data_IF_831269531503
#
_entry.id   IF_831269531503
#
_cell.length_a   1.000
_cell.length_b   1.000
_cell.length_c   1.000
_cell.angle_alpha   90.00
_cell.angle_beta   90.00
_cell.angle_gamma   90.00
#
_symmetry.space_group_name_H-M   'P 1'
#
loop_
_entity.id
_entity.type
_entity.pdbx_description
1 polymer ?
#
# COMPACT_ATOMS: atom_id res chain seq x y z
N UNK A 1 31.86 18.52 -7.82
CA UNK A 1 30.87 18.27 -8.54
C UNK A 1 29.41 18.34 -7.80
N UNK A 2 28.53 19.02 -8.36
CA UNK A 2 27.29 18.57 -7.15
C UNK A 2 26.26 17.28 -8.19
N UNK A 3 25.57 16.30 -7.67
CA UNK A 3 25.19 15.44 -8.34
C UNK A 3 23.76 16.42 -9.52
N UNK A 4 23.16 16.45 -10.54
CA UNK A 4 22.42 17.03 -11.04
C UNK A 4 21.07 16.40 -10.90
N UNK A 5 20.88 16.25 -9.60
CA UNK A 5 19.31 15.67 -9.66
C UNK A 5 18.16 16.25 -10.38
N UNK A 6 18.28 17.69 -10.57
CA UNK A 6 17.09 18.57 -11.64
C UNK A 6 17.19 17.73 -13.03
N UNK A 7 18.38 17.56 -14.00
CA UNK A 7 18.37 16.78 -14.84
C UNK A 7 17.80 15.31 -14.64
N UNK A 8 18.22 14.48 -14.10
CA UNK A 8 17.82 13.10 -13.61
C UNK A 8 16.81 13.27 -13.30
N UNK A 9 15.90 13.56 -12.70
CA UNK A 9 14.35 13.44 -12.23
C UNK A 9 13.56 14.22 -13.69
N UNK A 10 13.77 14.72 -14.33
CA UNK A 10 13.57 15.22 -15.79
C UNK A 10 13.80 14.29 -17.09
N UNK A 11 14.92 13.69 -16.90
CA UNK A 11 14.92 12.86 -17.64
C UNK A 11 13.95 11.05 -17.33
N UNK A 12 14.08 10.68 -16.25
CA UNK A 12 12.97 9.94 -15.52
C UNK A 12 11.86 9.57 -15.85
N UNK A 13 11.04 11.24 -15.47
CA UNK A 13 9.98 11.45 -16.05
C UNK A 13 9.07 10.54 -17.22
N UNK A 14 10.42 11.86 -18.08
CA UNK A 14 10.15 11.51 -19.24
C UNK A 14 10.08 9.89 -19.92
N UNK A 15 11.41 8.93 -19.48
CA UNK A 15 11.42 8.16 -20.31
C UNK A 15 10.36 7.05 -19.14
N UNK A 16 9.99 6.98 -18.44
CA UNK A 16 9.17 6.18 -17.53
C UNK A 16 7.82 6.80 -18.16
N UNK A 17 6.96 7.80 -18.62
CA UNK A 17 6.53 8.20 -18.66
C UNK A 17 6.22 8.43 -20.62
N UNK A 18 7.10 8.15 -21.26
CA UNK A 18 6.90 7.86 -22.84
C UNK A 18 6.29 6.32 -23.28
N UNK A 19 6.29 5.33 -22.01
CA UNK A 19 5.78 3.98 -22.16
C UNK A 19 4.22 3.90 -21.72
N UNK A 20 3.83 4.71 -20.83
CA UNK A 20 2.17 5.07 -20.81
C UNK A 20 1.68 5.80 -21.78
N UNK A 21 0.85 5.47 -22.96
CA UNK A 21 0.31 6.52 -23.59
C UNK A 21 -1.20 5.96 -23.44
N UNK A 22 -1.80 5.45 -22.37
CA UNK A 22 -3.14 4.88 -22.13
C UNK A 22 -3.20 5.83 -21.06
N UNK A 23 -4.59 6.42 -20.65
CA UNK A 23 -5.03 6.40 -19.83
C UNK A 23 -5.96 5.95 -18.50
N UNK A 24 -5.37 4.98 -18.64
CA UNK A 24 -5.86 3.79 -17.74
C UNK A 24 -5.02 4.00 -15.84
N UNK A 25 -5.88 3.10 -15.46
CA UNK A 25 -5.65 3.07 -14.32
C UNK A 25 -4.51 3.00 -13.18
N UNK A 26 -4.00 1.46 -14.27
CA UNK A 26 -2.31 0.99 -13.90
C UNK A 26 -1.30 2.63 -14.44
N UNK A 27 -1.37 3.08 -15.81
CA UNK A 27 -0.66 4.38 -15.81
C UNK A 27 -0.59 5.46 -14.54
N UNK A 28 -2.14 5.57 -14.09
CA UNK A 28 -1.92 6.35 -12.98
C UNK A 28 -1.19 6.17 -11.77
N UNK A 29 -1.23 4.72 -11.49
CA UNK A 29 -0.38 4.00 -10.39
C UNK A 29 1.15 4.29 -10.74
N UNK A 30 2.02 4.00 -11.97
CA UNK A 30 2.92 3.71 -12.11
C UNK A 30 3.51 5.21 -12.19
N UNK A 31 2.75 6.27 -12.77
CA UNK A 31 3.06 7.50 -12.47
C UNK A 31 3.02 7.88 -10.83
N UNK A 32 2.04 7.62 -10.09
CA UNK A 32 2.60 8.09 -8.76
C UNK A 32 3.89 7.35 -8.32
N UNK A 33 3.71 6.12 -7.99
CA UNK A 33 4.79 5.27 -7.77
C UNK A 33 5.96 6.08 -8.21
N UNK A 34 6.15 6.28 -9.58
CA UNK A 34 7.27 6.91 -10.29
C UNK A 34 7.68 8.31 -9.31
N UNK A 35 6.80 8.88 -9.64
CA UNK A 35 7.33 10.47 -8.83
C UNK A 35 7.28 10.37 -7.02
N UNK A 36 6.85 9.20 -6.29
CA UNK A 36 7.71 9.21 -5.19
C UNK A 36 8.59 8.67 -4.85
N UNK A 37 9.15 8.12 -6.12
CA UNK A 37 10.51 7.49 -5.83
C UNK A 37 11.71 9.05 -6.50
N UNK A 38 11.03 9.39 -7.62
CA UNK A 38 11.95 10.89 -7.78
C UNK A 38 12.02 11.61 -6.81
N UNK A 39 11.32 11.83 -5.88
CA UNK A 39 10.97 12.70 -4.88
C UNK A 39 11.72 12.25 -3.66
N UNK A 40 11.67 10.91 -3.15
CA UNK A 40 12.67 10.41 -2.18
C UNK A 40 14.18 10.72 -2.51
N UNK A 41 14.68 10.60 -3.74
CA UNK A 41 16.08 10.78 -4.51
C UNK A 41 16.16 12.36 -3.96
N UNK A 42 15.14 13.21 -4.32
CA UNK A 42 15.61 14.68 -4.30
C UNK A 42 15.52 14.89 -2.59
N UNK A 43 14.82 15.01 -1.89
CA UNK A 43 14.34 15.14 -0.44
C UNK A 43 15.83 14.25 0.03
N UNK A 44 16.35 13.67 0.29
CA UNK A 44 17.77 12.63 0.84
C UNK A 44 18.97 12.96 0.01
N UNK A 45 19.31 14.16 -0.59
CA UNK A 45 20.43 14.65 -0.39
C UNK A 45 21.51 14.98 0.02
N UNK A 46 22.47 14.67 0.46
CA UNK A 46 23.28 15.05 1.71
C UNK A 46 24.27 16.11 0.77
N UNK A 47 24.95 16.91 1.79
CA UNK A 47 26.11 17.79 1.44
C UNK A 47 27.65 16.94 2.08
N UNK A 48 28.26 16.94 1.00
CA UNK A 48 29.71 16.54 1.70
C UNK A 48 30.56 17.56 1.27
N UNK A 49 31.83 17.42 2.33
CA UNK A 49 32.10 18.85 2.12
C UNK A 49 33.99 17.95 1.96
N UNK A 50 34.90 18.49 1.38
CA UNK A 50 36.46 18.31 1.74
C UNK A 50 37.30 20.04 2.38
N UNK A 51 37.91 19.63 3.10
CA UNK A 51 38.65 20.60 3.98
C UNK A 51 40.07 20.48 3.21
N UNK A 52 40.51 21.75 2.97
CA UNK A 52 41.68 22.39 2.40
C UNK A 52 42.60 23.30 3.72
N UNK A 53 42.75 23.37 4.66
CA UNK A 53 43.82 24.43 4.77
C UNK A 53 44.79 23.68 5.86
N UNK A 54 45.71 24.29 6.64
CA UNK A 54 47.22 23.99 6.50
C UNK A 54 46.55 22.87 7.70
N UNK A 55 47.92 21.66 7.15
CA UNK A 55 48.00 20.48 8.09
C UNK A 55 46.41 19.67 8.25
N UNK A 56 45.40 19.74 7.26
CA UNK A 56 44.22 19.66 7.24
C UNK A 56 43.26 19.92 7.44
N UNK A 57 43.50 20.92 8.28
CA UNK A 57 42.33 22.14 8.83
C UNK A 57 41.39 22.12 8.30
N UNK A 58 39.91 22.15 8.68
CA UNK A 58 38.80 22.53 7.41
C UNK A 58 38.56 24.35 7.77
N UNK A 59 39.47 25.48 8.04
CA UNK A 59 39.08 26.48 7.94
C UNK A 59 38.81 26.97 6.46
N UNK A 60 39.55 26.80 5.45
CA UNK A 60 38.40 26.42 4.06
C UNK A 60 38.28 25.11 3.90
N UNK A 61 36.66 25.09 3.31
CA UNK A 61 36.46 23.99 2.79
C UNK A 61 35.28 23.96 1.26
N UNK A 62 35.31 23.27 0.81
CA UNK A 62 34.81 22.94 -0.34
C UNK A 62 33.65 22.01 -0.05
N UNK A 63 32.34 22.59 -0.17
CA UNK A 63 31.10 21.54 -0.04
C UNK A 63 30.37 21.25 -1.73
N UNK A 64 29.60 20.56 -2.00
CA UNK A 64 29.16 19.96 -2.94
C UNK A 64 27.47 18.93 -2.14
N UNK A 65 26.71 19.13 -3.19
CA UNK A 65 25.33 18.27 -2.92
C UNK A 65 25.56 16.55 -3.50
N UNK A 66 25.06 15.88 -3.31
CA UNK A 66 25.24 14.40 -3.90
C UNK A 66 24.14 13.59 -3.13
N UNK A 67 23.70 12.69 -3.83
CA UNK A 67 22.90 11.55 -3.65
C UNK A 67 23.32 10.76 -2.68
N UNK A 68 22.63 10.68 -1.53
CA UNK A 68 22.78 9.32 -0.37
C UNK A 68 23.56 8.29 -1.10
N UNK A 69 23.89 7.20 -0.52
CA UNK A 69 24.12 6.15 -0.95
C UNK A 69 22.36 5.30 -1.34
N UNK A 70 22.74 4.41 -2.10
CA UNK A 70 20.99 3.87 -2.59
C UNK A 70 20.83 3.03 -1.72
N UNK A 71 21.26 2.43 -0.64
CA UNK A 71 20.83 1.32 0.31
C UNK A 71 19.71 2.54 1.55
N UNK A 72 20.23 3.60 1.74
CA UNK A 72 19.41 4.54 2.60
C UNK A 72 18.18 4.97 1.47
N UNK A 73 17.84 5.20 0.29
CA UNK A 73 16.52 5.39 -0.48
C UNK A 73 16.18 3.94 -0.96
N UNK A 74 16.96 2.73 -0.47
CA UNK A 74 16.20 1.85 -0.72
C UNK A 74 14.94 1.25 0.55
N UNK A 75 15.99 1.45 1.86
CA UNK A 75 15.37 1.31 3.04
C UNK A 75 13.90 2.52 2.95
N UNK A 76 13.98 3.29 2.48
CA UNK A 76 12.88 4.48 2.67
C UNK A 76 11.70 4.13 1.69
N UNK A 77 11.55 3.49 -0.05
CA UNK A 77 11.20 2.99 -0.73
C UNK A 77 10.11 1.76 -0.13
N UNK A 78 11.05 0.85 0.73
CA UNK A 78 11.11 -0.17 1.35
C UNK A 78 9.83 -0.12 2.75
N UNK A 79 10.24 0.74 2.83
CA UNK A 79 9.20 1.17 4.27
C UNK A 79 7.81 1.64 3.76
N UNK A 80 7.88 2.59 2.46
CA UNK A 80 6.62 3.10 1.80
C UNK A 80 5.77 1.66 1.21
N UNK A 81 6.53 0.83 0.98
CA UNK A 81 5.70 -0.36 0.66
C UNK A 81 5.08 -1.20 1.58
N UNK A 82 5.94 -1.36 2.86
CA UNK A 82 5.41 -2.26 3.96
C UNK A 82 3.74 -1.78 4.13
N UNK A 83 3.76 -0.05 3.90
CA UNK A 83 2.72 1.05 4.20
C UNK A 83 1.56 1.27 3.11
N UNK A 84 2.18 0.51 1.53
CA UNK A 84 1.29 1.01 0.35
C UNK A 84 -0.11 1.04 0.82
N UNK A 85 -0.87 1.64 0.36
CA UNK A 85 -2.36 1.62 0.29
C UNK A 85 -2.93 1.16 -0.94
N UNK A 86 -3.89 0.25 -0.59
CA UNK A 86 -4.74 0.12 -2.21
C UNK A 86 -5.97 1.11 -2.33
N UNK A 87 -5.87 1.09 -3.88
CA UNK A 87 -6.45 2.13 -4.14
C UNK A 87 -7.31 1.67 -5.46
N UNK A 88 -8.30 2.39 -6.04
CA UNK A 88 -9.31 2.40 -6.91
C UNK A 88 -9.35 3.61 -7.85
N UNK A 89 -10.32 3.72 -8.89
CA UNK A 89 -9.85 4.77 -9.78
C UNK A 89 -11.54 5.26 -9.98
N UNK A 90 -11.70 6.59 -9.86
CA UNK A 90 -13.17 6.93 -10.29
C UNK A 90 -12.41 7.65 -11.42
N UNK A 91 -13.58 7.71 -12.87
CA UNK A 91 -13.03 8.61 -13.47
C UNK A 91 -13.77 10.73 -13.17
N UNK A 92 -13.03 11.51 -13.71
CA UNK A 92 -13.65 12.51 -13.29
C UNK A 92 -14.65 12.45 -14.47
N UNK A 93 -15.15 14.02 -15.01
CA UNK A 93 -16.15 14.73 -15.31
C UNK A 93 -14.99 14.93 -16.90
N UNK A 94 -13.99 15.13 -17.03
CA UNK A 94 -12.96 15.59 -18.03
C UNK A 94 -12.45 14.12 -18.40
N UNK A 95 -13.00 12.93 -18.44
CA UNK A 95 -12.49 11.80 -18.71
C UNK A 95 -11.08 11.23 -17.90
N UNK A 96 -10.39 11.96 -17.08
CA UNK A 96 -9.06 11.26 -16.28
C UNK A 96 -9.40 10.58 -15.15
N UNK A 97 -8.67 9.93 -15.01
CA UNK A 97 -9.05 8.73 -14.03
C UNK A 97 -7.79 9.43 -12.90
N UNK A 98 -8.50 8.94 -11.50
CA UNK A 98 -8.10 9.77 -10.41
C UNK A 98 -8.33 8.81 -9.57
N UNK A 99 -6.76 8.25 -8.93
CA UNK A 99 -7.16 7.19 -7.87
C UNK A 99 -7.48 7.99 -6.52
N UNK A 100 -8.28 6.62 -5.86
CA UNK A 100 -8.40 6.96 -5.11
C UNK A 100 -8.80 5.93 -3.86
N UNK A 101 -8.39 5.86 -2.33
CA UNK A 101 -7.80 5.24 -1.65
C UNK A 101 -9.16 3.93 -0.94
N UNK A 102 -8.84 3.11 -1.40
CA UNK A 102 -9.76 1.79 -1.00
C UNK A 102 -9.66 1.76 0.43
N UNK A 103 -10.56 2.14 1.55
CA UNK A 103 -10.80 1.76 2.65
C UNK A 103 -10.83 -0.36 2.75
N UNK A 104 -9.99 -0.77 3.61
CA UNK A 104 -10.27 -2.05 3.90
C UNK A 104 -11.45 -2.50 4.69
N UNK A 105 -12.57 -2.47 4.24
CA UNK A 105 -13.82 -2.78 5.31
C UNK A 105 -13.50 -3.12 5.94
N UNK A 106 -14.25 -3.05 7.39
CA UNK A 106 -13.73 -3.58 9.03
C UNK A 106 -13.96 -5.19 9.17
N UNK A 107 -14.48 -5.76 8.01
CA UNK A 107 -14.73 -6.86 7.81
C UNK A 107 -14.15 -8.30 8.16
N UNK A 108 -12.98 -7.64 7.99
CA UNK A 108 -11.63 -8.85 8.32
C UNK A 108 -11.63 -8.72 9.30
N UNK A 109 -11.95 -7.93 10.98
CA UNK A 109 -11.57 -8.03 11.93
C UNK A 109 -12.96 -9.37 12.69
N UNK A 110 -13.93 -9.71 11.94
CA UNK A 110 -14.59 -10.53 12.29
C UNK A 110 -14.07 -12.66 11.91
N UNK A 111 -13.37 -12.53 11.24
CA UNK A 111 -12.54 -13.63 10.75
C UNK A 111 -11.42 -13.34 11.86
N UNK A 112 -11.08 -13.17 13.03
CA UNK A 112 -9.90 -13.40 13.45
C UNK A 112 -10.01 -13.49 14.70
N UNK A 113 -11.67 -13.13 15.47
CA UNK A 113 -12.23 -13.41 16.55
C UNK A 113 -12.80 -15.14 16.38
N UNK A 114 -13.31 -15.69 15.55
CA UNK A 114 -13.78 -16.46 15.25
C UNK A 114 -12.79 -17.81 15.16
N UNK A 115 -11.41 -17.73 14.91
CA UNK A 115 -10.37 -18.40 15.45
C UNK A 115 -9.78 -18.64 16.59
N UNK A 116 -10.40 -17.97 17.97
CA UNK A 116 -10.04 -17.98 19.08
C UNK A 116 -10.62 -18.56 20.00
N UNK A 117 -11.70 -19.95 19.72
CA UNK A 117 -12.42 -20.51 20.47
C UNK A 117 -12.78 -22.05 19.90
N UNK A 118 -11.18 -22.62 19.68
CA UNK A 118 -11.76 -24.52 19.66
C UNK A 118 -10.46 -24.65 20.60
N UNK A 119 -10.16 -24.43 21.74
CA UNK A 119 -9.84 -25.16 23.00
C UNK A 119 -10.39 -25.85 23.81
N UNK A 120 -10.89 -27.12 23.21
CA UNK A 120 -11.81 -27.66 24.25
C UNK A 120 -11.81 -28.88 23.98
N UNK A 121 -10.48 -29.65 24.85
CA UNK A 121 -9.88 -30.94 25.21
C UNK A 121 -11.37 -31.87 25.08
N UNK A 122 -11.26 -32.79 23.84
CA UNK A 122 -12.55 -34.05 24.25
C UNK A 122 -11.54 -35.26 25.00
N UNK A 123 -12.11 -35.48 26.11
CA UNK A 123 -11.92 -36.23 26.72
C UNK A 123 -12.75 -37.78 26.35
N UNK A 124 -12.81 -38.41 25.93
CA UNK A 124 -12.98 -40.04 25.45
C UNK A 124 -14.02 -40.57 27.12
N UNK A 125 -15.08 -40.83 26.79
CA UNK A 125 -15.03 -42.67 26.93
C UNK A 125 -15.78 -43.62 26.17
N UNK A 126 -15.45 -44.52 26.30
CA UNK A 126 -15.94 -45.82 25.98
C UNK A 126 -17.48 -45.86 26.52
N UNK A 127 -18.32 -46.76 25.34
CA UNK A 127 -19.19 -47.86 25.93
C UNK A 127 -20.35 -47.60 25.10
N UNK A 128 -20.54 -48.78 23.81
CA UNK A 128 -21.88 -49.93 23.70
C UNK A 128 -23.23 -49.30 23.58
N UNK A 129 -23.85 -48.95 22.34
CA UNK A 129 -25.36 -49.85 22.37
C UNK A 129 -25.89 -48.74 21.10
N UNK A 130 -26.69 -49.15 19.63
CA UNK A 130 -27.28 -48.47 18.83
C UNK A 130 -28.55 -48.02 19.41
N UNK A 131 -29.71 -47.36 19.24
CA UNK A 131 -30.86 -47.78 17.63
C UNK A 131 -30.66 -46.31 17.38
N UNK A 132 -32.02 -45.94 16.82
CA UNK A 132 -32.67 -46.84 15.80
C UNK A 132 -33.05 -44.83 14.53
N UNK A 133 -34.11 -45.75 13.62
CA UNK A 133 -34.59 -45.03 12.94
C UNK A 133 -35.81 -43.81 13.43
N UNK A 134 -36.02 -43.03 12.69
CA UNK A 134 -37.11 -42.17 12.26
C UNK A 134 -37.45 -40.69 13.31
N UNK A 135 -37.50 -39.78 13.01
CA UNK A 135 -38.54 -38.72 12.72
C UNK A 135 -38.06 -37.89 11.74
N UNK A 136 -39.16 -37.67 10.98
CA UNK A 136 -39.31 -36.33 10.12
C UNK A 136 -39.74 -35.58 10.60
N UNK A 137 -39.85 -34.01 10.85
CA UNK A 137 -40.30 -33.34 11.27
C UNK A 137 -39.96 -31.15 10.79
N UNK A 138 -41.20 -31.28 9.45
CA UNK A 138 -40.83 -30.35 8.48
C UNK A 138 -41.31 -28.92 9.34
N UNK A 139 -39.71 -28.50 9.76
CA UNK A 139 -39.88 -26.63 9.78
C UNK A 139 -39.63 -25.85 9.17
N UNK A 140 -41.16 -24.94 8.64
CA UNK A 140 -40.86 -24.10 7.52
C UNK A 140 -40.13 -22.46 8.49
N UNK A 141 -39.20 -22.14 7.83
CA UNK A 141 -38.26 -21.27 8.31
C UNK A 141 -39.20 -20.01 7.70
N UNK A 142 -40.01 -19.21 8.26
CA UNK A 142 -40.29 -17.88 8.07
C UNK A 142 -39.31 -16.90 7.45
N UNK A 143 -39.20 -16.57 5.99
CA UNK A 143 -38.29 -15.44 5.64
C UNK A 143 -38.95 -13.64 6.33
N UNK A 144 -38.32 -13.46 7.39
CA UNK A 144 -38.05 -12.15 7.79
C UNK A 144 -37.19 -11.41 7.35
N UNK A 145 -37.24 -10.88 5.94
CA UNK A 145 -36.26 -9.90 5.65
C UNK A 145 -36.36 -8.66 6.48
N UNK A 146 -35.42 -7.89 7.08
CA UNK A 146 -35.60 -7.11 7.76
C UNK A 146 -35.12 -5.84 6.35
N UNK A 147 -36.11 -5.12 6.08
CA UNK A 147 -35.38 -3.38 5.37
C UNK A 147 -35.17 -3.20 6.35
N UNK A 148 -33.50 -3.04 6.52
CA UNK A 148 -33.09 -1.52 7.53
C UNK A 148 -32.21 -1.01 6.40
N UNK A 149 -32.65 0.43 6.08
CA UNK A 149 -32.01 0.82 5.28
C UNK A 149 -30.31 1.56 6.17
N UNK A 150 -29.70 1.26 5.16
CA UNK A 150 -27.86 1.29 5.38
C UNK A 150 -27.58 2.34 4.81
N UNK A 151 -27.75 3.24 6.10
CA UNK A 151 -26.96 4.79 5.72
C UNK A 151 -25.26 4.73 5.41
N UNK A 152 -25.53 4.65 4.07
CA UNK A 152 -24.03 4.51 3.40
C UNK A 152 -23.45 6.02 4.15
N UNK A 153 -22.67 5.41 5.17
CA UNK A 153 -21.68 6.34 5.07
C UNK A 153 -20.61 6.85 4.60
N UNK A 154 -21.07 7.96 4.12
CA UNK A 154 -20.43 8.86 3.09
C UNK A 154 -19.16 8.82 3.15
N UNK A 155 -18.52 7.40 2.32
CA UNK A 155 -17.08 6.94 2.16
C UNK A 155 -15.74 7.87 1.87
N UNK A 156 -15.47 9.03 2.74
CA UNK A 156 -14.34 10.19 2.42
C UNK A 156 -13.34 9.81 1.77
N UNK A 157 -13.63 10.14 0.50
CA UNK A 157 -12.91 9.78 -0.24
C UNK A 157 -11.86 10.68 -0.87
N UNK A 158 -10.57 9.98 -0.06
CA UNK A 158 -9.54 10.12 -0.09
C UNK A 158 -7.91 10.37 -0.85
N UNK A 159 -7.70 10.85 -1.00
CA UNK A 159 -6.73 10.48 -2.43
C UNK A 159 -5.56 10.30 -1.76
N UNK A 160 -4.44 9.15 -2.56
CA UNK A 160 -3.55 8.95 -1.89
C UNK A 160 -2.35 9.85 -1.38
N UNK A 161 -1.74 9.74 -0.02
CA UNK A 161 -1.18 10.96 -0.26
C UNK A 161 0.81 10.67 -1.29
N UNK A 162 1.31 12.20 -1.28
CA UNK A 162 2.43 11.91 -2.12
C UNK A 162 3.52 11.08 -1.48
N UNK A 163 3.10 11.02 -0.35
CA UNK A 163 4.44 10.02 0.15
C UNK A 163 4.21 8.19 0.58
N UNK A 164 2.60 8.10 0.14
CA UNK A 164 2.59 6.47 0.15
C UNK A 164 2.85 6.25 -1.17
N UNK A 165 3.40 4.38 -1.29
CA UNK A 165 3.20 3.87 -2.36
C UNK A 165 1.97 3.55 -2.56
N UNK A 166 1.16 3.27 -3.77
CA UNK A 166 0.02 2.48 -4.42
C UNK A 166 0.04 1.22 -4.85
N UNK A 167 -1.20 0.29 -4.88
CA UNK A 167 -1.48 -0.89 -5.48
C UNK A 167 -2.77 -0.71 -5.81
N UNK A 168 -3.29 -1.81 -6.96
CA UNK A 168 -4.19 -2.18 -7.12
C UNK A 168 -4.74 -3.84 -6.62
N UNK A 169 -3.64 -4.34 -6.86
CA UNK A 169 -3.95 -6.00 -6.02
C UNK A 169 -3.04 -6.25 -5.49
N UNK A 170 -3.43 -6.99 -4.50
CA UNK A 170 -1.99 -7.37 -3.42
C UNK A 170 -1.34 -8.14 -4.09
N UNK A 171 -0.27 -8.31 -3.93
CA UNK A 171 1.39 -9.13 -4.58
C UNK A 171 1.24 -10.42 -4.09
N UNK A 172 0.90 -11.50 -5.31
CA UNK A 172 0.70 -12.46 -5.65
C UNK A 172 1.89 -13.16 -4.17
N UNK A 173 1.74 -14.68 -3.52
CA UNK A 173 2.15 -15.17 -2.53
C UNK A 173 3.24 -15.93 -2.93
N UNK A 174 4.38 -14.87 -3.69
CA UNK A 174 5.99 -15.63 -4.14
C UNK A 174 6.61 -15.61 -2.93
N UNK A 175 6.06 -16.14 -1.65
CA UNK A 175 7.17 -16.06 -0.88
C UNK A 175 7.71 -17.90 -1.00
#
# INVERSE_FOLDING_TARGET
CSDNVHYAAKFVRRFLRSRSTSRDIRAEVDKHNSDLGIRVVKSNLIEKCKCHGVSGSCTTKTCWRKVVPFYEISRKIKRAYDKAVKVGSINNLNGRTRLIRLRRSRLRQRKSARASMTSSTTQYPNSSAPPDRRNVASNTFKSNVPLSGRSQSVLKEESPRNKELVYLENSPSYC
#
